data_IF_073569025172
#
_entry.id   IF_073569025172
#
_cell.length_a   1.000
_cell.length_b   1.000
_cell.length_c   1.000
_cell.angle_alpha   90.00
_cell.angle_beta   90.00
_cell.angle_gamma   90.00
#
_symmetry.space_group_name_H-M   'P 1'
#
loop_
_entity.id
_entity.type
_entity.pdbx_description
1 polymer ?
#
# COMPACT_ATOMS: atom_id res chain seq x y z
N UNK A 1 31.77 0.85 -13.31
CA UNK A 1 31.90 0.50 -11.92
C UNK A 1 30.26 1.08 -11.80
N UNK A 2 29.51 -0.31 -11.60
CA UNK A 2 27.60 0.37 -11.64
C UNK A 2 27.64 0.42 -9.97
N UNK A 3 26.53 1.15 -9.68
CA UNK A 3 25.94 1.61 -8.92
C UNK A 3 24.64 1.14 -8.40
N UNK A 4 24.60 -0.03 -7.36
CA UNK A 4 23.59 -0.18 -7.47
C UNK A 4 22.98 1.01 -5.78
N UNK A 5 21.93 1.02 -6.10
CA UNK A 5 21.71 1.93 -4.87
C UNK A 5 20.69 1.53 -4.09
N UNK A 6 21.15 0.72 -3.12
CA UNK A 6 20.44 -0.13 -2.18
C UNK A 6 19.74 0.91 -1.52
N UNK A 7 18.58 0.89 -1.60
CA UNK A 7 17.51 1.68 -0.50
C UNK A 7 16.94 0.85 0.28
N UNK A 8 17.74 1.12 1.54
CA UNK A 8 16.95 0.41 2.72
C UNK A 8 16.23 1.09 3.87
N UNK A 9 15.36 0.76 3.81
CA UNK A 9 13.64 2.26 4.54
C UNK A 9 14.10 1.17 5.73
N UNK A 10 14.30 1.89 6.77
CA UNK A 10 14.55 2.01 8.60
C UNK A 10 12.78 1.85 8.56
N UNK A 11 12.39 0.56 8.89
CA UNK A 11 11.46 0.50 9.47
C UNK A 11 11.35 1.01 11.21
N UNK A 12 10.70 1.71 11.67
CA UNK A 12 10.51 2.24 13.26
C UNK A 12 9.41 1.65 13.73
N UNK A 13 9.71 0.81 14.72
CA UNK A 13 8.74 0.22 15.67
C UNK A 13 8.01 0.99 16.86
N UNK A 14 6.94 1.38 17.25
CA UNK A 14 6.65 2.28 17.96
C UNK A 14 5.87 1.53 18.43
N UNK A 15 6.18 0.72 20.11
CA UNK A 15 5.28 -0.20 20.70
C UNK A 15 4.13 0.71 21.78
N UNK A 16 2.89 1.41 21.17
CA UNK A 16 2.28 1.52 22.45
C UNK A 16 1.39 0.61 23.17
N UNK A 17 1.90 -0.06 24.65
CA UNK A 17 1.55 -0.54 25.01
C UNK A 17 0.46 0.17 25.62
N UNK A 18 -1.08 -0.22 25.72
CA UNK A 18 -2.19 0.06 26.24
C UNK A 18 -3.17 -1.15 26.17
N UNK A 19 -3.39 -1.65 27.12
CA UNK A 19 -4.69 -2.41 28.16
C UNK A 19 -5.47 -3.69 27.25
N UNK A 20 -5.62 -4.41 27.84
CA UNK A 20 -6.26 -5.76 28.04
C UNK A 20 -7.32 -5.65 26.30
N UNK A 21 -6.62 -6.27 25.24
CA UNK A 21 -7.21 -6.72 24.21
C UNK A 21 -6.30 -7.51 23.26
N UNK A 22 -7.04 -8.72 23.06
CA UNK A 22 -5.81 -9.68 22.52
C UNK A 22 -4.85 -8.74 21.05
N UNK A 23 -3.68 -9.23 21.77
CA UNK A 23 -2.82 -7.88 20.68
C UNK A 23 -2.90 -8.59 19.40
N UNK A 24 -3.01 -7.75 18.31
CA UNK A 24 -3.57 -8.28 16.99
C UNK A 24 -2.04 -7.90 16.58
N UNK A 25 -1.84 -8.78 15.91
CA UNK A 25 -0.44 -8.91 15.27
C UNK A 25 -0.25 -8.08 14.04
N UNK A 26 0.11 -7.12 14.37
CA UNK A 26 1.02 -6.48 13.18
C UNK A 26 1.41 -7.06 11.75
N UNK A 27 0.94 -7.25 10.38
CA UNK A 27 1.17 -8.54 9.57
C UNK A 27 2.95 -7.52 8.98
N UNK A 28 3.59 -8.45 8.26
CA UNK A 28 4.87 -7.43 7.57
C UNK A 28 4.21 -8.14 6.27
N UNK A 29 3.87 -7.32 5.54
CA UNK A 29 3.85 -6.67 3.87
C UNK A 29 4.97 -5.53 3.36
N UNK A 30 6.17 -6.19 2.72
CA UNK A 30 6.60 -6.13 1.89
C UNK A 30 6.71 -6.11 0.38
N UNK A 31 6.32 -4.30 -0.23
CA UNK A 31 6.66 -4.37 -1.89
C UNK A 31 8.18 -3.56 -1.94
N UNK A 32 8.29 -3.58 -3.41
CA UNK A 32 9.19 -3.13 -4.34
C UNK A 32 8.33 -2.31 -4.94
N UNK A 33 9.37 -1.08 -5.24
CA UNK A 33 8.54 -0.36 -5.93
C UNK A 33 9.79 -0.07 -7.58
N UNK A 34 9.19 0.11 -8.56
CA UNK A 34 9.16 -0.04 -10.00
C UNK A 34 8.55 1.30 -10.23
N UNK A 35 9.62 2.31 -10.56
CA UNK A 35 9.36 3.96 -10.61
C UNK A 35 9.17 3.35 -12.75
N UNK A 36 9.57 2.35 -13.38
CA UNK A 36 9.47 2.38 -14.60
C UNK A 36 8.02 2.56 -15.45
N UNK A 37 7.44 1.33 -14.51
CA UNK A 37 6.03 0.94 -14.44
C UNK A 37 5.10 1.29 -13.79
N UNK A 38 5.29 2.60 -12.79
CA UNK A 38 4.40 2.89 -11.99
C UNK A 38 3.86 2.25 -10.70
N UNK A 39 4.68 1.17 -10.27
CA UNK A 39 3.91 0.02 -10.27
C UNK A 39 4.32 -0.08 -8.45
N UNK A 40 3.38 -0.92 -7.50
CA UNK A 40 4.05 -1.78 -6.00
C UNK A 40 3.82 -3.06 -6.30
N UNK A 41 4.97 -3.90 -6.52
CA UNK A 41 4.36 -5.43 -6.71
C UNK A 41 5.40 -5.60 -4.87
N UNK A 42 4.05 -6.54 -4.58
CA UNK A 42 3.83 -7.22 -3.33
C UNK A 42 5.59 -8.16 -3.45
N UNK A 43 6.77 -8.44 -2.72
CA UNK A 43 7.92 -9.46 -2.70
C UNK A 43 7.52 -10.40 -1.54
N UNK A 44 6.87 -10.04 -0.64
CA UNK A 44 6.77 -11.20 0.78
C UNK A 44 5.78 -10.45 1.58
N UNK A 45 4.83 -11.68 1.84
CA UNK A 45 4.06 -10.90 2.99
C UNK A 45 4.03 -12.17 4.09
N UNK A 46 3.50 -11.96 5.45
CA UNK A 46 2.96 -13.20 6.51
C UNK A 46 1.84 -13.79 5.55
N UNK A 47 1.67 -14.76 6.21
CA UNK A 47 0.23 -15.90 5.82
C UNK A 47 -1.25 -14.94 6.72
N UNK A 48 -2.21 -15.31 5.64
CA UNK A 48 -3.30 -14.97 6.34
C UNK A 48 -3.65 -13.19 6.50
N UNK A 49 -2.92 -12.68 5.07
CA UNK A 49 -2.68 -10.90 5.04
C UNK A 49 -3.95 -11.06 4.27
N UNK A 50 -5.04 -10.36 4.11
CA UNK A 50 -6.30 -9.72 3.57
C UNK A 50 -5.95 -8.34 2.49
N UNK A 51 -6.39 -7.86 2.09
CA UNK A 51 -6.03 -6.44 1.55
C UNK A 51 -7.11 -5.47 2.04
N UNK A 52 -8.48 -5.96 2.58
CA UNK A 52 -9.30 -5.14 3.27
C UNK A 52 -8.53 -4.93 4.73
N UNK A 53 -7.42 -5.38 4.82
CA UNK A 53 -6.68 -5.07 6.62
C UNK A 53 -6.25 -3.91 5.96
N UNK A 54 -5.71 -3.73 4.62
CA UNK A 54 -4.70 -2.59 4.30
C UNK A 54 -5.05 -1.48 4.24
N UNK A 55 -4.69 -0.67 4.48
CA UNK A 55 -5.29 1.54 3.88
C UNK A 55 -4.06 1.45 3.17
N UNK A 56 -4.07 2.64 2.41
CA UNK A 56 -3.12 3.18 1.34
C UNK A 56 -2.94 5.30 1.38
N UNK A 57 -2.13 5.47 2.18
CA UNK A 57 -2.29 7.08 2.59
C UNK A 57 -1.24 7.51 1.08
N UNK A 58 -1.72 8.81 0.51
CA UNK A 58 -0.89 9.12 -0.81
C UNK A 58 -0.81 10.84 -0.62
N UNK A 59 0.21 11.29 -1.27
CA UNK A 59 0.23 12.77 -0.99
C UNK A 59 0.51 12.72 -2.77
N UNK A 60 -0.59 13.83 -3.20
CA UNK A 60 -0.65 14.27 -4.16
C UNK A 60 -1.79 13.31 -4.67
N UNK A 61 -2.42 14.33 -6.51
CA UNK A 61 -3.40 13.46 -6.93
C UNK A 61 -3.04 12.73 -7.91
N UNK A 62 -3.43 11.04 -6.98
CA UNK A 62 -3.33 9.84 -8.06
C UNK A 62 -4.58 9.06 -8.14
N UNK A 63 -4.95 8.40 -9.38
CA UNK A 63 -5.44 7.04 -9.47
C UNK A 63 -4.64 6.12 -8.66
N UNK A 64 -5.38 4.83 -8.05
CA UNK A 64 -4.61 3.75 -7.82
C UNK A 64 -5.53 2.34 -8.03
N UNK A 65 -4.63 1.48 -8.56
CA UNK A 65 -5.80 0.12 -9.03
C UNK A 65 -4.69 -1.27 -8.43
N UNK A 66 -5.15 -1.70 -8.03
CA UNK A 66 -5.27 -3.04 -7.19
C UNK A 66 -5.56 -4.27 -8.02
N UNK A 67 -4.21 -5.08 -8.40
CA UNK A 67 -4.32 -6.65 -9.44
C UNK A 67 -4.82 -5.74 -10.86
N UNK A 68 -4.69 -4.30 -11.12
CA UNK A 68 -5.39 -3.97 -12.17
C UNK A 68 -7.17 -4.21 -12.48
N UNK A 69 -8.05 -5.13 -11.49
CA UNK A 69 -9.18 -4.72 -11.34
C UNK A 69 -10.16 -3.83 -11.13
N UNK A 70 -9.59 -2.96 -10.22
CA UNK A 70 -10.46 -2.10 -9.48
C UNK A 70 -9.90 -0.62 -9.26
N UNK A 71 -10.09 0.34 -9.99
CA UNK A 71 -9.30 1.74 -9.66
C UNK A 71 -9.82 2.03 -8.44
N UNK A 72 -8.61 2.45 -7.19
CA UNK A 72 -9.51 3.93 -6.43
C UNK A 72 -9.97 4.91 -6.82
N UNK A 73 -11.01 5.03 -7.30
CA UNK A 73 -12.09 5.78 -8.00
C UNK A 73 -11.98 6.57 -8.73
N UNK A 74 -12.39 5.52 -10.41
CA UNK A 74 -12.82 6.61 -11.47
C UNK A 74 -13.77 7.96 -10.70
N UNK A 75 -13.10 8.73 -10.12
CA UNK A 75 -13.69 10.32 -10.20
C UNK A 75 -13.13 10.90 -8.75
N UNK A 76 -12.36 9.95 -7.97
CA UNK A 76 -11.82 10.66 -6.74
C UNK A 76 -10.57 10.76 -7.12
N UNK A 77 -9.95 11.39 -7.67
CA UNK A 77 -8.27 11.31 -7.61
C UNK A 77 -8.25 11.92 -6.15
N UNK A 78 -7.44 10.72 -6.08
CA UNK A 78 -6.86 11.20 -3.98
C UNK A 78 -6.29 12.36 -3.77
N UNK A 79 -7.08 13.52 -2.98
CA UNK A 79 -6.33 15.15 -3.35
C UNK A 79 -5.42 14.87 -2.64
N UNK A 80 -4.31 15.84 -2.36
CA UNK A 80 -2.94 15.66 -1.33
C UNK A 80 -3.21 15.33 0.10
N UNK A 81 -2.77 13.90 0.59
CA UNK A 81 -2.49 13.34 2.08
C UNK A 81 -4.30 13.19 2.26
N UNK A 82 -4.14 12.14 1.23
CA UNK A 82 -6.02 11.35 1.56
C UNK A 82 -6.04 9.73 1.82
N UNK A 83 -6.21 9.14 3.09
CA UNK A 83 -6.28 7.81 3.33
C UNK A 83 -7.33 7.56 3.42
N UNK A 84 -6.97 6.07 2.56
CA UNK A 84 -8.35 5.22 1.74
C UNK A 84 -7.79 3.98 2.25
N UNK A 85 -8.95 2.82 3.26
CA UNK A 85 -8.92 1.87 3.35
C UNK A 85 -9.32 0.94 2.03
N UNK A 86 -8.52 0.27 1.64
CA UNK A 86 -8.62 -0.67 0.62
C UNK A 86 -10.00 -2.36 0.89
N UNK A 87 -10.94 -2.38 -0.07
CA UNK A 87 -12.09 -2.69 0.32
C UNK A 87 -12.05 -4.03 -0.23
N UNK A 88 -12.57 -5.40 -0.57
CA UNK A 88 -12.38 -6.57 -1.09
C UNK A 88 -13.41 -6.26 -2.75
N UNK A 89 -13.88 -5.44 -2.65
CA UNK A 89 -14.88 -4.91 -4.30
C UNK A 89 -13.53 -4.48 -4.84
N UNK A 90 -12.61 -3.87 -4.19
CA UNK A 90 -11.60 -3.06 -5.45
C UNK A 90 -10.44 -4.09 -5.87
N UNK A 91 -10.17 -5.42 -5.04
CA UNK A 91 -9.35 -6.23 -5.49
C UNK A 91 -10.02 -6.93 -6.60
N UNK A 92 -11.19 -7.50 -6.60
CA UNK A 92 -11.57 -8.48 -7.27
C UNK A 92 -13.26 -8.29 -7.82
N UNK A 93 -13.53 -7.00 -7.70
CA UNK A 93 -15.15 -6.44 -8.01
C UNK A 93 -16.08 -7.09 -7.73
N UNK A 94 -15.68 -8.22 -6.65
CA UNK A 94 -16.53 -8.50 -5.31
C UNK A 94 -16.62 -8.40 -3.69
N UNK A 95 -17.53 -9.09 -2.89
CA UNK A 95 -17.31 -8.59 -1.83
C UNK A 95 -16.83 -10.44 -0.83
N UNK A 96 -15.60 -10.39 -0.83
CA UNK A 96 -14.94 -11.43 -0.47
C UNK A 96 -13.52 -11.40 -0.33
N UNK A 97 -13.14 -11.33 1.19
CA UNK A 97 -11.47 -11.32 1.49
C UNK A 97 -10.84 -11.72 1.42
N UNK A 98 -9.67 -11.11 0.22
CA UNK A 98 -8.73 -11.37 -0.37
C UNK A 98 -7.51 -11.50 -0.18
N UNK A 99 -6.85 -12.35 0.14
CA UNK A 99 -5.42 -12.80 0.39
C UNK A 99 -4.36 -12.09 -0.25
N UNK A 100 -3.37 -11.20 0.38
CA UNK A 100 -2.27 -10.55 -0.21
C UNK A 100 -1.21 -12.01 -0.90
N UNK A 101 -0.84 -12.10 -1.67
CA UNK A 101 -0.21 -12.68 -2.47
C UNK A 101 1.44 -12.06 -2.85
N UNK A 102 2.43 -12.52 -3.03
CA UNK A 102 3.69 -12.48 -3.42
C UNK A 102 2.99 -12.22 -5.02
N UNK A 103 3.83 -11.23 -5.70
CA UNK A 103 3.35 -10.50 -7.07
C UNK A 103 2.10 -10.17 -7.25
N UNK A 104 0.99 -10.18 -6.46
CA UNK A 104 0.23 -9.05 -6.42
C UNK A 104 1.00 -7.83 -6.42
N UNK A 105 0.13 -6.57 -7.26
CA UNK A 105 0.62 -5.37 -7.25
C UNK A 105 -0.41 -4.20 -6.73
N UNK A 106 0.35 -3.11 -6.66
CA UNK A 106 -0.69 -1.96 -6.82
C UNK A 106 -0.20 -1.11 -8.10
N UNK A 107 -0.88 -0.27 -9.20
CA UNK A 107 -0.56 0.66 -10.38
C UNK A 107 -1.15 1.70 -9.56
N UNK A 108 -0.17 3.05 -9.97
CA UNK A 108 -0.19 4.19 -9.03
C UNK A 108 -0.36 4.83 -10.49
N UNK A 109 -1.24 6.08 -10.82
CA UNK A 109 -1.63 6.30 -11.92
C UNK A 109 -1.39 8.06 -11.75
N UNK A 110 -0.19 9.24 -12.00
CA UNK A 110 -0.81 10.49 -12.09
C UNK A 110 -1.91 11.16 -12.69
N UNK A 111 -2.98 11.56 -12.19
CA UNK A 111 -3.74 12.66 -12.93
C UNK A 111 -3.15 13.35 -14.15
N UNK A 112 -1.97 13.62 -13.54
CA UNK A 112 -1.13 14.61 -14.47
C UNK A 112 0.09 13.97 -14.90
N UNK A 113 0.66 13.01 -14.96
CA UNK A 113 1.81 11.56 -15.56
C UNK A 113 3.38 12.60 -14.66
N UNK A 114 3.01 13.27 -13.74
CA UNK A 114 4.39 13.60 -12.89
C UNK A 114 4.30 12.70 -11.44
N UNK A 115 4.64 11.59 -11.14
CA UNK A 115 4.79 11.28 -10.11
C UNK A 115 5.74 11.51 -9.02
N UNK A 116 7.28 12.27 -9.52
CA UNK A 116 8.30 12.67 -8.75
C UNK A 116 8.04 13.38 -7.26
N UNK A 117 6.99 13.14 -6.92
CA UNK A 117 7.09 13.80 -5.23
C UNK A 117 5.40 13.12 -4.67
N UNK A 118 5.47 12.24 -5.70
CA UNK A 118 4.20 10.83 -5.20
C UNK A 118 4.93 9.84 -3.72
N UNK A 119 4.31 10.05 -2.35
CA UNK A 119 4.88 9.40 -1.26
C UNK A 119 3.63 8.12 -1.52
N UNK A 120 3.42 7.30 -1.39
CA UNK A 120 2.91 6.14 -0.94
C UNK A 120 3.28 5.48 0.12
N UNK A 121 1.99 5.25 1.26
CA UNK A 121 2.08 4.54 2.54
C UNK A 121 1.24 3.51 2.58
N UNK A 122 1.57 2.03 2.90
CA UNK A 122 1.17 1.47 3.11
C UNK A 122 0.74 1.19 4.25
N UNK A 123 -0.25 1.17 5.09
CA UNK A 123 -0.91 1.14 6.40
C UNK A 123 -1.53 0.33 7.20
N UNK A 124 -1.13 -0.81 8.02
CA UNK A 124 -2.74 -1.58 8.63
C UNK A 124 -3.87 -0.67 9.02
N UNK A 125 -5.05 -1.37 8.72
CA UNK A 125 -6.27 -0.31 9.10
C UNK A 125 -6.30 -0.67 10.28
N UNK A 126 -6.65 -1.67 10.87
CA UNK A 126 -6.72 -2.31 12.16
C UNK A 126 -5.99 -1.51 13.44
N UNK A 127 -4.53 -1.17 12.85
CA UNK A 127 -3.92 -1.02 14.02
C UNK A 127 -3.20 0.68 14.06
N UNK A 128 -3.57 1.38 12.86
CA UNK A 128 -3.15 2.33 12.11
C UNK A 128 -1.47 2.04 11.77
N UNK A 129 -0.81 1.32 12.05
CA UNK A 129 0.58 1.09 12.06
C UNK A 129 1.13 0.83 9.99
N UNK A 130 1.91 1.52 9.89
CA UNK A 130 2.78 2.12 8.77
C UNK A 130 3.99 0.61 8.58
N UNK A 131 3.25 0.13 7.76
CA UNK A 131 4.13 -1.48 7.03
C UNK A 131 4.90 -1.20 5.99
N UNK A 132 4.77 0.01 5.50
CA UNK A 132 5.68 1.03 3.97
C UNK A 132 5.59 1.88 3.67
N UNK A 133 6.98 2.69 3.35
CA UNK A 133 6.16 4.11 2.31
C UNK A 133 7.42 3.64 1.26
N UNK A 134 6.75 4.36 0.00
CA UNK A 134 7.29 4.34 -0.84
C UNK A 134 7.19 5.94 -1.72
N UNK A 135 8.35 6.31 -2.34
CA UNK A 135 8.52 7.43 -3.19
C UNK A 135 8.72 7.47 -4.33
N UNK A 136 8.11 7.86 -5.32
CA UNK A 136 8.22 7.77 -6.82
C UNK A 136 8.90 9.31 -7.20
#
# INVERSE_FOLDING_TARGET
MVAITVAIAATVYVYVSGMIGVQQKVPTVQMLADEDDDRLTVINTDADVYWDNLAIRVTGAVNITVNGEVTLASGVGLTADTYYVITDTMVNGADAHILVHGSDFIDIEGENADLSDITVTLIHDDTDTTLGTYTY
#
